data_IF_304627406941
#
_entry.id   IF_304627406941
#
_cell.length_a   1.000
_cell.length_b   1.000
_cell.length_c   1.000
_cell.angle_alpha   90.00
_cell.angle_beta   90.00
_cell.angle_gamma   90.00
#
_symmetry.space_group_name_H-M   'P 1'
#
loop_
_entity.id
_entity.type
_entity.pdbx_description
1 polymer ?
#
# COMPACT_ATOMS: atom_id res chain seq x y z
N UNK A 1 -1.85 20.12 21.46
CA UNK A 1 -1.08 19.76 20.68
C UNK A 1 -1.45 21.46 19.55
N UNK A 2 0.32 22.07 19.27
CA UNK A 2 -0.29 23.51 17.74
C UNK A 2 -0.84 23.11 16.80
N UNK A 3 -1.64 24.09 16.55
CA UNK A 3 -2.45 24.33 15.26
C UNK A 3 -1.85 24.64 13.96
N UNK A 4 -0.78 23.84 13.11
CA UNK A 4 -0.47 24.14 11.81
C UNK A 4 -1.33 23.65 10.87
N UNK A 5 -1.61 24.99 9.68
CA UNK A 5 -2.15 24.34 8.41
C UNK A 5 -1.20 23.80 7.74
N UNK A 6 -2.33 22.63 7.10
CA UNK A 6 -1.48 21.41 5.96
C UNK A 6 -1.32 22.26 5.00
N UNK A 7 -0.20 21.72 4.60
CA UNK A 7 0.47 21.69 3.11
C UNK A 7 0.17 21.67 2.52
N UNK A 8 0.50 22.14 0.81
CA UNK A 8 -0.13 21.45 -0.66
C UNK A 8 0.58 20.03 -0.97
N UNK A 9 1.35 19.17 -0.27
CA UNK A 9 2.04 18.20 -0.52
C UNK A 9 0.95 17.24 0.08
N UNK A 10 1.22 16.02 -1.10
CA UNK A 10 0.34 14.56 -0.87
C UNK A 10 1.21 13.61 -1.37
N UNK A 11 1.75 13.10 0.28
CA UNK A 11 2.75 11.72 0.17
C UNK A 11 2.41 10.49 -0.37
N UNK A 12 0.70 9.89 -0.34
CA UNK A 12 -0.23 9.28 -0.47
C UNK A 12 0.49 8.21 -1.35
N UNK A 13 0.57 7.22 -1.36
CA UNK A 13 1.01 6.39 -2.40
C UNK A 13 0.79 4.62 -1.75
N UNK A 14 0.22 4.11 -2.38
CA UNK A 14 -0.37 2.53 -2.09
C UNK A 14 0.43 1.68 -2.25
N UNK A 15 1.45 1.96 -3.06
CA UNK A 15 2.59 1.08 -3.55
C UNK A 15 3.90 0.73 -2.86
N UNK A 16 4.01 2.31 -1.67
CA UNK A 16 5.24 2.49 -1.06
C UNK A 16 5.19 2.85 0.49
N UNK A 17 5.86 2.44 1.37
CA UNK A 17 6.41 2.47 2.70
C UNK A 17 7.47 3.68 2.90
N UNK A 18 7.30 4.43 3.93
CA UNK A 18 8.75 5.09 4.26
C UNK A 18 8.94 4.66 5.71
N UNK A 19 10.31 4.84 5.55
CA UNK A 19 10.72 4.29 6.82
C UNK A 19 11.74 5.60 7.34
N UNK A 20 11.85 6.06 9.12
CA UNK A 20 12.03 6.84 9.62
C UNK A 20 12.96 5.90 11.11
N UNK A 21 14.34 6.26 11.39
CA UNK A 21 14.94 5.82 12.45
C UNK A 21 15.00 6.95 13.77
N UNK A 22 14.94 6.81 14.61
CA UNK A 22 15.11 7.53 15.98
C UNK A 22 15.83 7.58 17.29
N UNK A 23 16.13 8.55 18.31
CA UNK A 23 16.51 7.93 19.90
C UNK A 23 15.25 8.59 20.36
N UNK A 24 14.24 7.58 20.97
CA UNK A 24 13.03 7.69 21.64
C UNK A 24 12.95 7.37 23.15
N UNK A 25 12.19 8.28 24.34
CA UNK A 25 12.39 7.89 25.37
C UNK A 25 11.78 6.48 26.35
N UNK A 26 10.75 6.04 25.03
CA UNK A 26 9.67 5.09 25.28
C UNK A 26 8.57 5.14 24.28
N UNK A 27 8.26 3.73 24.79
CA UNK A 27 6.68 3.91 23.89
C UNK A 27 6.08 4.58 23.81
N UNK A 28 5.48 5.22 24.90
CA UNK A 28 4.08 6.30 25.18
C UNK A 28 4.79 7.39 24.68
N UNK A 29 5.80 7.57 24.84
CA UNK A 29 6.45 9.04 24.14
C UNK A 29 6.14 8.74 22.29
N UNK A 30 6.87 8.10 22.01
CA UNK A 30 6.46 7.73 20.60
C UNK A 30 5.01 7.70 20.10
N UNK A 31 4.11 6.89 20.95
CA UNK A 31 2.57 7.03 20.75
C UNK A 31 2.44 7.90 20.56
N UNK A 32 2.42 8.99 21.37
CA UNK A 32 2.21 10.48 21.89
C UNK A 32 2.61 11.28 20.57
N UNK A 33 3.72 11.12 20.15
CA UNK A 33 4.65 12.12 19.16
C UNK A 33 3.56 11.56 17.83
N UNK A 34 3.39 10.42 17.69
CA UNK A 34 2.50 9.56 16.19
C UNK A 34 0.95 9.88 16.54
N UNK A 35 0.40 10.11 17.23
CA UNK A 35 -1.12 10.21 17.63
C UNK A 35 -1.58 11.48 17.02
N UNK A 36 -2.43 11.05 16.12
CA UNK A 36 -3.46 11.95 14.85
C UNK A 36 -4.54 12.20 16.18
N UNK A 37 -4.89 13.95 16.12
CA UNK A 37 -5.97 14.29 16.45
C UNK A 37 -7.02 15.03 15.33
N UNK A 38 -8.09 13.89 15.00
CA UNK A 38 -9.13 13.99 13.82
C UNK A 38 -9.58 15.39 13.62
N UNK A 39 -9.97 15.91 14.78
CA UNK A 39 -10.71 17.39 15.25
C UNK A 39 -9.58 18.15 14.49
N UNK A 40 -8.35 17.93 14.40
CA UNK A 40 -7.62 18.94 13.89
C UNK A 40 -7.49 18.68 12.34
N UNK A 41 -7.65 17.59 11.98
CA UNK A 41 -7.92 17.59 10.39
C UNK A 41 -9.50 17.61 9.96
N UNK A 42 -10.64 17.82 10.67
CA UNK A 42 -11.39 18.48 10.01
C UNK A 42 -11.84 20.22 10.21
N UNK A 43 -10.26 20.84 10.56
CA UNK A 43 -10.24 22.25 10.36
C UNK A 43 -8.77 22.57 9.14
N UNK A 44 -8.79 21.74 8.71
CA UNK A 44 -7.53 21.56 7.48
C UNK A 44 -6.20 21.86 8.69
N UNK A 45 -6.07 21.46 9.50
CA UNK A 45 -4.65 21.35 10.30
C UNK A 45 -3.94 20.29 9.96
N UNK A 46 -2.56 19.97 10.38
CA UNK A 46 -1.72 18.56 10.58
C UNK A 46 -1.99 17.91 11.64
N UNK A 47 -2.29 16.53 11.47
CA UNK A 47 -3.09 15.75 12.91
C UNK A 47 -2.62 15.40 14.14
N UNK A 48 -0.78 15.51 13.60
CA UNK A 48 -0.07 14.94 14.47
C UNK A 48 1.00 15.75 14.49
N UNK A 49 2.30 15.76 16.03
CA UNK A 49 3.33 16.30 16.56
C UNK A 49 4.73 15.48 15.27
N UNK A 50 4.32 14.36 14.79
CA UNK A 50 5.55 14.00 14.12
C UNK A 50 5.40 14.29 12.53
N UNK A 51 3.42 14.31 12.31
CA UNK A 51 3.05 15.16 10.92
C UNK A 51 3.67 16.36 10.76
N UNK A 52 3.74 17.77 11.64
CA UNK A 52 4.21 18.45 11.88
C UNK A 52 5.49 18.76 11.70
N UNK A 53 6.27 18.19 12.59
CA UNK A 53 7.92 17.87 12.12
C UNK A 53 8.53 17.60 10.79
N UNK A 54 7.50 16.55 10.07
CA UNK A 54 7.79 16.22 8.74
C UNK A 54 7.50 16.82 7.77
N UNK A 55 6.33 17.80 7.97
CA UNK A 55 5.46 18.22 6.70
C UNK A 55 4.41 17.76 6.43
N UNK A 56 4.28 16.21 7.74
CA UNK A 56 3.27 15.50 6.52
C UNK A 56 1.76 15.74 7.45
N UNK A 57 0.63 16.19 5.99
CA UNK A 57 -0.29 16.42 6.78
C UNK A 57 -1.73 15.12 7.33
N UNK A 58 -1.40 13.96 6.92
CA UNK A 58 -1.60 12.79 7.29
C UNK A 58 -0.91 11.37 7.12
N UNK A 59 -1.31 10.45 7.93
CA UNK A 59 -0.73 9.43 7.30
C UNK A 59 -1.78 7.86 7.50
N UNK A 60 -2.00 6.89 7.23
CA UNK A 60 -3.37 6.01 7.23
C UNK A 60 -2.23 4.79 9.12
N UNK A 61 -3.28 5.37 9.62
CA UNK A 61 -3.40 4.69 11.35
C UNK A 61 -3.15 3.05 11.23
N UNK A 62 -3.84 2.53 10.06
CA UNK A 62 -3.93 1.31 10.10
C UNK A 62 -2.48 0.69 9.43
N UNK A 63 -1.70 1.06 8.71
CA UNK A 63 -0.27 0.92 8.02
C UNK A 63 0.45 1.48 8.50
N UNK A 64 0.55 1.91 9.67
CA UNK A 64 2.03 2.27 10.34
C UNK A 64 2.24 1.18 11.39
N UNK A 65 3.63 1.23 11.69
CA UNK A 65 4.78 0.17 12.73
C UNK A 65 5.53 0.78 13.30
N UNK A 66 5.23 1.30 14.97
CA UNK A 66 6.08 2.20 15.53
C UNK A 66 6.96 1.39 16.96
N UNK A 67 8.46 1.39 16.90
CA UNK A 67 8.46 0.45 18.00
C UNK A 67 9.97 1.16 18.99
N UNK A 68 9.74 0.87 20.29
CA UNK A 68 11.12 1.72 20.78
C UNK A 68 11.96 0.27 21.50
N UNK A 69 12.68 0.24 21.36
CA UNK A 69 13.60 -0.49 21.55
C UNK A 69 14.24 -0.48 22.89
N UNK A 70 14.69 -1.20 23.47
CA UNK A 70 15.37 -1.25 25.13
C UNK A 70 17.15 -0.36 24.74
N UNK A 71 17.63 -1.46 24.14
CA UNK A 71 18.79 -0.29 23.91
C UNK A 71 19.06 0.32 23.13
N UNK A 72 19.96 0.85 22.41
CA UNK A 72 20.05 1.33 21.31
C UNK A 72 21.66 0.64 20.62
N UNK A 73 21.43 0.88 19.10
CA UNK A 73 21.89 -0.08 17.99
C UNK A 73 22.42 0.81 17.28
N UNK A 74 23.17 0.61 16.06
CA UNK A 74 23.49 1.34 15.00
C UNK A 74 23.38 0.44 13.93
N UNK A 75 23.51 -0.98 14.27
CA UNK A 75 23.17 -1.97 13.41
C UNK A 75 21.69 -1.86 13.05
N UNK A 76 21.23 -2.34 11.33
CA UNK A 76 19.87 -2.44 11.39
C UNK A 76 19.25 -3.21 11.26
N UNK A 77 19.76 -4.52 11.58
CA UNK A 77 19.18 -5.62 11.93
C UNK A 77 18.71 -5.65 13.34
N UNK A 78 19.74 -5.21 14.27
CA UNK A 78 19.33 -4.78 15.65
C UNK A 78 17.97 -3.76 15.90
N UNK A 79 18.34 -2.63 15.24
CA UNK A 79 16.98 -2.00 15.61
C UNK A 79 16.16 -2.10 14.77
N UNK A 80 16.13 -2.93 13.45
CA UNK A 80 14.77 -2.89 13.32
C UNK A 80 14.10 -4.89 13.42
N UNK A 81 14.54 -5.59 14.13
CA UNK A 81 14.49 -7.00 14.74
C UNK A 81 12.88 -6.85 14.92
N UNK A 82 12.23 -6.09 15.51
CA UNK A 82 10.55 -6.25 15.99
C UNK A 82 10.21 -5.57 14.93
N UNK A 83 10.28 -4.87 13.75
CA UNK A 83 9.60 -4.02 13.16
C UNK A 83 9.87 -3.75 11.75
N UNK A 84 10.11 -5.30 11.01
CA UNK A 84 10.28 -5.62 9.93
C UNK A 84 9.51 -6.28 9.19
N UNK A 85 8.21 -5.16 8.59
CA UNK A 85 7.23 -5.16 8.04
C UNK A 85 7.64 -5.20 6.13
N UNK A 86 8.54 -5.04 6.27
CA UNK A 86 9.31 -4.64 4.35
C UNK A 86 10.60 -5.32 4.26
N UNK A 87 11.24 -5.63 2.95
CA UNK A 87 12.68 -6.38 2.81
C UNK A 87 13.90 -5.26 3.18
N UNK A 88 13.98 -5.51 4.43
CA UNK A 88 15.23 -4.82 5.16
C UNK A 88 16.33 -5.10 4.22
N UNK A 89 16.64 -6.07 2.98
CA UNK A 89 17.70 -6.03 2.19
C UNK A 89 17.66 -5.03 1.34
N UNK A 90 16.50 -4.76 0.98
CA UNK A 90 16.34 -3.25 0.82
C UNK A 90 17.57 -1.45 1.31
N UNK A 91 17.09 -1.71 2.64
CA UNK A 91 17.63 -1.01 3.13
C UNK A 91 18.73 -0.72 3.69
N UNK A 92 19.27 -2.15 3.67
CA UNK A 92 20.85 -2.44 3.67
C UNK A 92 21.26 -1.99 2.23
N UNK A 93 21.14 -2.32 1.39
CA UNK A 93 21.72 -1.51 0.34
C UNK A 93 21.71 -0.19 -0.22
N UNK A 94 21.03 0.40 0.75
CA UNK A 94 21.01 1.96 0.95
C UNK A 94 22.41 2.70 2.09
N UNK A 95 22.47 1.68 3.07
CA UNK A 95 23.07 1.41 3.93
C UNK A 95 23.78 0.55 4.29
N UNK A 96 25.14 0.33 3.39
CA UNK A 96 26.04 -1.28 3.58
C UNK A 96 26.48 -1.03 4.88
N UNK A 97 27.25 0.03 5.44
CA UNK A 97 27.56 -0.03 6.84
C UNK A 97 26.40 0.41 7.89
N UNK A 98 27.03 0.12 9.37
CA UNK A 98 26.70 0.46 10.57
C UNK A 98 25.46 2.09 10.36
N UNK A 99 24.74 2.44 10.41
CA UNK A 99 24.37 3.96 10.75
C UNK A 99 25.67 4.58 11.08
N UNK A 100 25.29 6.33 10.73
CA UNK A 100 26.22 6.66 11.98
C UNK A 100 25.87 7.36 13.19
N UNK A 101 24.87 7.01 13.76
CA UNK A 101 24.74 6.92 14.91
C UNK A 101 23.57 5.91 15.90
N UNK A 102 23.50 5.81 16.84
CA UNK A 102 22.96 5.02 17.70
C UNK A 102 21.27 5.42 17.86
N UNK A 103 20.41 4.63 17.46
CA UNK A 103 19.13 4.83 17.44
C UNK A 103 18.00 3.42 18.29
N UNK A 104 17.13 3.79 18.54
CA UNK A 104 16.55 2.89 19.15
C UNK A 104 14.52 2.80 18.89
N UNK A 105 14.93 4.03 18.22
CA UNK A 105 13.49 3.99 17.96
C UNK A 105 13.02 3.69 15.95
N UNK A 106 12.28 3.14 15.63
CA UNK A 106 11.61 2.92 14.83
C UNK A 106 10.11 3.02 14.15
N UNK A 107 10.07 3.84 12.97
CA UNK A 107 8.51 4.58 12.61
C UNK A 107 8.73 3.77 10.79
N UNK A 108 8.03 3.01 10.65
CA UNK A 108 7.50 2.74 9.24
C UNK A 108 6.11 3.19 8.85
N UNK A 109 5.82 3.86 8.08
CA UNK A 109 4.39 4.43 7.34
C UNK A 109 4.79 3.97 6.10
N UNK A 110 3.29 2.62 5.80
CA UNK A 110 2.89 2.15 4.71
C UNK A 110 1.94 2.97 3.75
N UNK A 111 1.59 2.89 2.78
CA UNK A 111 0.62 3.72 1.84
C UNK A 111 1.38 5.04 1.40
N UNK A 112 2.64 5.46 2.12
CA UNK A 112 3.50 6.41 1.88
C UNK A 112 4.79 7.18 1.33
N UNK A 113 4.60 7.65 0.49
CA UNK A 113 5.97 7.87 -0.14
C UNK A 113 6.45 9.66 -0.23
N UNK A 114 7.61 9.17 1.07
CA UNK A 114 7.67 10.62 1.42
C UNK A 114 9.16 10.99 0.91
N UNK A 115 9.07 12.37 0.00
CA UNK A 115 9.32 13.20 -0.83
C UNK A 115 9.72 14.25 0.00
N UNK A 116 9.65 14.35 1.24
CA UNK A 116 9.44 15.73 1.87
C UNK A 116 10.94 16.40 2.35
N UNK A 117 11.64 17.56 2.06
CA UNK A 117 12.67 18.37 2.37
C UNK A 117 13.20 18.20 3.65
N UNK A 118 12.80 17.84 4.32
CA UNK A 118 12.57 17.39 6.16
C UNK A 118 13.02 16.27 6.41
N UNK A 119 14.97 16.01 6.54
CA UNK A 119 14.95 14.73 6.62
C UNK A 119 15.38 14.17 8.00
N UNK A 120 15.71 15.40 8.84
CA UNK A 120 15.82 14.99 10.36
C UNK A 120 15.31 16.16 11.04
N UNK A 121 14.87 15.61 11.96
CA UNK A 121 14.27 16.12 13.89
C UNK A 121 14.73 16.49 14.78
N UNK A 122 15.16 17.51 15.57
CA UNK A 122 15.78 17.29 16.86
C UNK A 122 14.62 17.93 17.58
N UNK A 123 13.67 16.92 18.74
CA UNK A 123 12.63 17.50 19.15
C UNK A 123 13.03 17.14 21.07
N UNK A 124 12.93 18.08 21.79
CA UNK A 124 12.84 17.94 22.71
C UNK A 124 11.92 17.38 23.90
N UNK A 125 10.76 17.33 23.48
CA UNK A 125 9.92 16.18 24.10
C UNK A 125 9.83 15.03 23.36
N UNK A 126 10.02 14.64 22.11
CA UNK A 126 9.87 13.28 21.75
C UNK A 126 10.76 12.79 21.14
N UNK A 127 12.28 13.27 21.16
CA UNK A 127 13.59 12.81 20.60
C UNK A 127 13.76 13.36 19.65
N UNK A 128 14.73 12.56 18.80
CA UNK A 128 15.34 12.71 17.51
C UNK A 128 14.96 11.87 16.26
N UNK A 129 14.65 12.29 14.99
CA UNK A 129 14.39 11.42 14.50
C UNK A 129 14.63 11.47 12.68
N UNK A 130 14.79 10.87 12.31
CA UNK A 130 15.52 10.67 10.55
C UNK A 130 15.02 9.88 9.77
N UNK A 131 14.50 10.61 8.52
CA UNK A 131 13.93 9.51 7.41
C UNK A 131 14.82 9.04 6.76
N UNK A 132 15.57 7.66 6.75
CA UNK A 132 16.33 6.91 5.92
C UNK A 132 16.03 6.25 5.01
N UNK A 133 14.24 6.60 4.06
CA UNK A 133 14.45 6.47 2.90
C UNK A 133 12.68 5.72 2.68
N UNK A 134 12.40 5.28 1.43
CA UNK A 134 10.75 5.20 0.93
C UNK A 134 10.81 3.36 0.12
N UNK A 135 10.60 2.50 0.27
CA UNK A 135 10.72 0.94 -0.22
C UNK A 135 9.67 0.65 -0.62
N UNK A 136 9.74 -0.20 -2.09
CA UNK A 136 8.18 -0.61 -2.07
C UNK A 136 7.27 -1.20 -1.08
N UNK A 137 6.26 -1.21 -0.95
CA UNK A 137 5.85 -1.52 0.18
C UNK A 137 5.60 -3.31 -0.49
N UNK A 138 5.18 -4.51 0.74
CA UNK A 138 5.04 -6.12 -0.17
C UNK A 138 3.87 -5.91 -0.10
N UNK A 139 3.82 -6.07 -1.61
CA UNK A 139 2.37 -6.60 -2.16
C UNK A 139 1.56 -7.76 -0.84
N UNK A 140 0.10 -7.70 -0.97
CA UNK A 140 -0.32 -8.80 0.05
C UNK A 140 -0.22 -10.22 -0.61
N UNK A 141 0.30 -11.11 0.16
CA UNK A 141 0.44 -12.46 -0.10
C UNK A 141 -0.81 -13.24 -0.04
N UNK A 142 -1.80 -12.57 -0.34
CA UNK A 142 -3.33 -13.11 -0.16
C UNK A 142 -4.15 -11.94 -0.46
N UNK A 143 -4.83 -12.45 -1.83
CA UNK A 143 -6.14 -11.50 -2.53
C UNK A 143 -7.49 -12.35 -2.11
N UNK A 144 -8.38 -11.07 -1.62
CA UNK A 144 -9.58 -11.88 -1.00
C UNK A 144 -10.27 -11.29 -1.73
N UNK A 145 -11.75 -11.97 -2.16
CA UNK A 145 -12.98 -11.18 -3.03
C UNK A 145 -13.21 -9.94 -2.48
N UNK A 146 -13.16 -9.18 -3.08
CA UNK A 146 -13.86 -7.76 -2.02
C UNK A 146 -14.80 -7.17 -3.02
N UNK A 147 -15.62 -6.75 -2.72
CA UNK A 147 -16.63 -6.20 -3.47
C UNK A 147 -16.37 -4.79 -4.26
N UNK A 148 -15.41 -4.22 -3.82
CA UNK A 148 -14.62 -2.87 -4.40
C UNK A 148 -13.82 -3.47 -6.22
N UNK A 149 -13.47 -4.73 -5.61
CA UNK A 149 -13.04 -5.35 -6.84
C UNK A 149 -13.78 -5.70 -8.03
N UNK A 150 -15.22 -5.82 -7.91
CA UNK A 150 -16.13 -6.14 -8.74
C UNK A 150 -16.19 -4.54 -9.57
N UNK A 151 -16.81 -3.62 -9.06
CA UNK A 151 -16.35 -2.03 -9.76
C UNK A 151 -15.01 -2.12 -10.50
N UNK A 152 -13.87 -2.22 -9.93
CA UNK A 152 -12.93 -2.04 -10.31
C UNK A 152 -12.74 -3.43 -11.49
N UNK A 153 -13.30 -4.47 -11.78
CA UNK A 153 -13.43 -5.38 -12.78
C UNK A 153 -14.07 -4.91 -13.60
N UNK A 154 -15.28 -3.84 -13.86
CA UNK A 154 -16.76 -3.15 -14.78
C UNK A 154 -15.74 -1.92 -14.97
N UNK A 155 -15.25 -1.13 -14.37
CA UNK A 155 -14.23 0.21 -14.41
C UNK A 155 -13.34 -0.44 -16.05
N UNK A 156 -12.43 -1.58 -15.34
CA UNK A 156 -11.41 -2.07 -16.67
C UNK A 156 -11.79 -2.40 -17.95
N UNK A 157 -12.87 -3.26 -17.91
CA UNK A 157 -13.30 -3.52 -19.34
C UNK A 157 -14.08 -2.32 -19.84
N UNK A 158 -14.38 -1.28 -19.16
CA UNK A 158 -14.84 -0.24 -19.59
C UNK A 158 -13.81 0.67 -20.42
N UNK A 159 -12.71 0.56 -19.75
CA UNK A 159 -11.81 1.32 -20.11
C UNK A 159 -11.25 0.51 -21.54
N UNK A 160 -11.01 -0.73 -21.32
CA UNK A 160 -10.85 -1.82 -22.49
C UNK A 160 -11.89 -1.60 -23.63
N UNK A 161 -12.84 -0.87 -23.70
CA UNK A 161 -13.85 -0.36 -24.74
C UNK A 161 -14.77 -1.25 -24.58
N UNK A 162 -15.42 -2.41 -23.71
CA UNK A 162 -16.24 -2.98 -23.78
C UNK A 162 -17.66 -2.10 -23.10
N UNK A 163 -18.71 -2.72 -24.02
CA UNK A 163 -19.77 -2.44 -23.49
C UNK A 163 -20.27 -3.10 -22.46
N UNK A 164 -20.47 -2.75 -21.40
CA UNK A 164 -21.17 -4.13 -19.94
C UNK A 164 -22.69 -3.79 -19.81
N UNK A 165 -23.24 -4.75 -20.04
CA UNK A 165 -24.51 -5.33 -19.45
C UNK A 165 -24.88 -6.76 -18.70
N UNK A 166 -26.21 -6.14 -18.00
CA UNK A 166 -26.79 -7.34 -17.08
C UNK A 166 -27.74 -7.69 -17.74
N UNK A 167 -27.67 -9.34 -17.94
CA UNK A 167 -29.25 -10.07 -18.02
C UNK A 167 -29.11 -10.67 -17.05
N UNK A 168 -30.75 -11.22 -16.60
CA UNK A 168 -31.20 -12.10 -16.11
C UNK A 168 -31.56 -13.29 -16.78
N UNK A 169 -31.13 -14.55 -16.73
CA UNK A 169 -31.56 -16.09 -16.77
C UNK A 169 -32.63 -16.73 -15.77
N UNK A 170 -33.51 -16.55 -16.49
CA UNK A 170 -34.61 -17.78 -14.89
C UNK A 170 -33.94 -19.16 -15.36
N UNK A 171 -33.90 -19.36 -14.18
CA UNK A 171 -32.75 -20.74 -13.96
C UNK A 171 -34.15 -21.67 -14.01
N UNK A 172 -33.83 -23.24 -13.78
CA UNK A 172 -34.85 -24.39 -13.67
C UNK A 172 -35.18 -24.61 -12.51
N UNK A 173 -34.45 -23.70 -11.11
CA UNK A 173 -34.94 -23.87 -9.88
C UNK A 173 -35.23 -22.73 -8.98
N UNK A 174 -35.98 -21.56 -10.27
CA UNK A 174 -36.50 -20.65 -9.49
C UNK A 174 -35.78 -19.57 -9.19
N UNK A 175 -34.41 -19.69 -9.45
CA UNK A 175 -33.29 -18.78 -8.86
C UNK A 175 -32.94 -17.69 -10.64
N UNK A 176 -33.30 -16.43 -9.78
CA UNK A 176 -32.66 -15.64 -10.83
C UNK A 176 -30.86 -15.74 -11.08
N UNK A 177 -30.31 -15.80 -11.89
CA UNK A 177 -28.87 -15.63 -12.14
C UNK A 177 -28.84 -14.67 -13.22
N UNK A 178 -28.00 -13.69 -12.56
CA UNK A 178 -27.69 -12.67 -12.98
C UNK A 178 -26.47 -12.67 -13.38
N UNK A 179 -26.34 -12.48 -15.18
CA UNK A 179 -25.47 -12.61 -16.11
C UNK A 179 -24.70 -11.35 -16.13
N UNK A 180 -23.13 -11.19 -16.19
CA UNK A 180 -22.47 -10.21 -16.69
C UNK A 180 -22.17 -10.58 -18.13
N UNK A 181 -22.53 -9.32 -19.26
CA UNK A 181 -22.02 -9.55 -20.00
C UNK A 181 -21.26 -8.12 -20.62
N UNK A 182 -19.74 -8.32 -21.50
CA UNK A 182 -19.14 -7.74 -22.13
C UNK A 182 -19.12 -7.78 -23.46
N UNK A 183 -19.36 -7.04 -24.23
CA UNK A 183 -19.29 -6.85 -25.69
C UNK A 183 -18.80 -5.85 -26.32
N UNK A 184 -17.97 -6.33 -27.24
CA UNK A 184 -17.04 -5.33 -28.40
C UNK A 184 -16.92 -5.54 -29.71
N UNK A 185 -16.74 -5.21 -30.58
CA UNK A 185 -16.53 -5.30 -31.78
C UNK A 185 -17.92 -6.66 -32.35
N UNK A 186 -18.81 -6.82 -32.12
CA UNK A 186 -20.12 -8.37 -32.04
C UNK A 186 -19.98 -9.11 -31.03
N UNK A 187 -18.62 -9.46 -30.64
CA UNK A 187 -18.26 -10.48 -29.86
C UNK A 187 -18.69 -9.90 -28.07
N UNK A 188 -19.31 -11.33 -27.58
CA UNK A 188 -20.14 -10.84 -26.17
C UNK A 188 -19.29 -11.89 -25.26
N UNK A 189 -18.81 -11.91 -24.43
CA UNK A 189 -18.16 -12.43 -23.51
C UNK A 189 -19.22 -12.60 -21.90
N UNK A 190 -19.39 -13.48 -21.14
CA UNK A 190 -20.33 -13.69 -20.01
C UNK A 190 -19.83 -14.45 -19.23
N UNK A 191 -20.23 -13.91 -17.85
CA UNK A 191 -19.37 -14.76 -16.68
C UNK A 191 -20.80 -14.12 -15.40
N UNK A 192 -20.58 -14.84 -14.39
CA UNK A 192 -21.74 -14.87 -13.12
C UNK A 192 -21.33 -13.67 -12.02
N UNK A 193 -20.12 -13.28 -12.34
CA UNK A 193 -20.01 -11.71 -12.01
C UNK A 193 -18.63 -11.47 -12.67
N UNK A 194 -18.55 -10.01 -12.15
CA UNK A 194 -17.68 -9.30 -13.27
C UNK A 194 -15.63 -10.10 -13.10
N UNK A 195 -15.63 -10.02 -11.93
CA UNK A 195 -14.12 -10.26 -11.74
C UNK A 195 -14.00 -11.53 -12.59
N UNK A 196 -14.88 -12.90 -12.77
CA UNK A 196 -14.52 -13.64 -13.65
C UNK A 196 -14.98 -13.58 -15.35
N UNK A 197 -15.72 -12.34 -15.14
CA UNK A 197 -16.03 -11.66 -16.87
C UNK A 197 -14.63 -11.47 -16.97
N UNK A 198 -14.01 -10.43 -16.15
CA UNK A 198 -12.34 -9.63 -15.82
C UNK A 198 -11.79 -11.02 -16.80
N UNK A 199 -11.49 -11.74 -16.14
CA UNK A 199 -10.45 -12.86 -16.38
C UNK A 199 -10.62 -13.15 -17.17
N UNK A 200 -11.83 -13.66 -17.71
CA UNK A 200 -12.06 -14.39 -19.29
C UNK A 200 -11.71 -13.25 -20.36
N UNK A 201 -11.95 -12.09 -20.25
CA UNK A 201 -11.75 -11.12 -21.20
C UNK A 201 -10.11 -11.04 -21.53
N UNK A 202 -9.30 -11.06 -20.36
CA UNK A 202 -8.16 -11.09 -20.11
C UNK A 202 -7.36 -11.88 -20.59
N UNK A 203 -7.79 -12.85 -20.95
CA UNK A 203 -6.93 -14.63 -21.32
C UNK A 203 -7.22 -14.47 -22.54
N UNK A 204 -7.97 -13.60 -23.43
CA UNK A 204 -8.77 -13.68 -24.88
C UNK A 204 -8.02 -12.54 -25.12
N UNK A 205 -8.19 -11.42 -24.78
CA UNK A 205 -7.04 -10.35 -24.97
C UNK A 205 -5.34 -10.66 -24.23
N UNK A 206 -4.79 -11.93 -24.20
CA UNK A 206 -3.50 -12.26 -24.60
C UNK A 206 -3.32 -13.19 -24.97
N UNK A 207 -4.34 -14.19 -25.54
CA UNK A 207 -3.81 -15.31 -25.86
C UNK A 207 -4.78 -15.32 -27.05
N UNK A 208 -5.96 -14.52 -27.59
CA UNK A 208 -6.81 -14.46 -28.66
C UNK A 208 -7.95 -15.51 -28.35
N UNK A 209 -8.46 -15.07 -29.66
CA UNK A 209 -10.23 -16.25 -29.44
C UNK A 209 -9.75 -17.28 -29.32
N UNK A 210 -8.61 -18.19 -29.78
CA UNK A 210 -8.37 -19.56 -29.91
C UNK A 210 -7.49 -19.99 -28.52
N UNK A 211 -7.61 -19.44 -27.51
CA UNK A 211 -6.60 -19.48 -26.54
C UNK A 211 -6.50 -20.82 -26.22
N UNK A 212 -7.96 -22.18 -26.54
CA UNK A 212 -8.04 -23.10 -25.92
C UNK A 212 -7.08 -24.16 -26.71
N UNK A 213 -6.49 -23.81 -27.88
CA UNK A 213 -5.54 -23.73 -29.15
C UNK A 213 -3.93 -23.75 -28.99
N UNK A 214 -3.87 -22.90 -28.25
CA UNK A 214 -2.50 -22.29 -28.19
C UNK A 214 -1.51 -23.66 -26.97
N UNK A 215 -0.48 -23.24 -27.42
CA UNK A 215 0.07 -24.35 -26.08
C UNK A 215 0.31 -23.39 -24.69
N UNK A 216 -0.50 -23.33 -23.78
CA UNK A 216 -0.53 -23.32 -23.12
C UNK A 216 0.69 -23.67 -21.66
N UNK A 217 1.36 -22.97 -21.16
CA UNK A 217 2.25 -24.06 -20.00
C UNK A 217 1.16 -23.89 -18.96
N UNK A 218 0.85 -25.44 -18.89
CA UNK A 218 0.14 -26.39 -18.14
C UNK A 218 0.00 -25.61 -16.47
N UNK A 219 0.88 -24.57 -16.16
CA UNK A 219 0.32 -23.90 -15.24
C UNK A 219 1.07 -22.20 -15.49
N UNK A 220 -0.29 -21.08 -15.46
CA UNK A 220 0.27 -20.34 -15.30
C UNK A 220 0.78 -19.56 -14.19
N UNK A 221 2.23 -19.89 -13.92
CA UNK A 221 2.72 -19.16 -12.31
C UNK A 221 2.63 -18.04 -12.87
N UNK A 222 1.51 -17.56 -11.45
CA UNK A 222 1.62 -15.86 -10.87
C UNK A 222 2.81 -15.79 -10.35
N UNK A 223 4.11 -16.21 -10.32
CA UNK A 223 5.11 -15.70 -9.26
C UNK A 223 5.93 -14.52 -9.97
N UNK A 224 5.71 -13.50 -8.91
CA UNK A 224 6.88 -12.48 -9.23
C UNK A 224 8.40 -12.60 -9.61
N UNK A 225 8.05 -12.51 -10.60
CA UNK A 225 10.02 -12.77 -11.68
C UNK A 225 10.94 -12.35 -10.88
N UNK A 226 11.58 -13.07 -10.14
CA UNK A 226 12.84 -12.28 -9.34
C UNK A 226 13.92 -12.19 -11.08
N UNK A 227 14.01 -10.97 -10.84
CA UNK A 227 14.98 -10.71 -12.29
C UNK A 227 16.24 -10.88 -11.50
N UNK A 228 17.11 -11.70 -12.09
CA UNK A 228 18.37 -12.07 -11.96
C UNK A 228 19.26 -11.09 -12.88
#
# INVERSE_FOLDING_TARGET
MKKVKQKEYDFRNNLYLSVFVGVCQSKEILERYLQQYLTLLEIDCIGSQFGIDFHINYYDDEYYTAIVNTQRSNDIDEIFADAAVFDLNLLKQDYPNPLDSFYNAVIIIGRMKYEGEVLEIQNDEFGSFRFLGTYPEPLPNKIEDHAEMYQYAINKLVDWGYNISLTNENGWDEKDYFKWNAEKEGKIFTALDPLRLLGIVTIVQEYGDAWDRVEMPHALSIKPTEKK
#
